data_IF_794794298815
#
_entry.id   IF_794794298815
#
_cell.length_a   1.000
_cell.length_b   1.000
_cell.length_c   1.000
_cell.angle_alpha   90.00
_cell.angle_beta   90.00
_cell.angle_gamma   90.00
#
_symmetry.space_group_name_H-M   'P 1'
#
loop_
_entity.id
_entity.type
_entity.pdbx_description
1 polymer ?
#
# COMPACT_ATOMS: atom_id res chain seq x y z
N UNK A 1 63.18 -25.69 142.25
CA UNK A 1 64.44 -25.49 140.93
C UNK A 1 64.80 -24.41 140.27
N UNK A 2 65.32 -23.17 140.71
CA UNK A 2 65.32 -21.95 139.69
C UNK A 2 66.44 -21.95 138.43
N UNK A 3 65.54 -22.70 136.84
CA UNK A 3 67.09 -22.66 136.18
C UNK A 3 66.95 -21.20 135.40
N UNK A 4 68.39 -20.66 136.21
CA UNK A 4 68.37 -19.05 135.35
C UNK A 4 68.47 -19.33 133.79
N UNK A 5 67.33 -18.65 133.31
CA UNK A 5 67.72 -18.26 131.58
C UNK A 5 68.44 -16.57 131.74
N UNK A 6 69.77 -16.94 132.05
CA UNK A 6 70.74 -15.74 131.94
C UNK A 6 70.96 -15.68 130.11
N UNK A 7 69.22 -15.28 129.23
CA UNK A 7 69.96 -14.94 128.21
C UNK A 7 70.70 -13.67 127.99
N UNK A 8 72.04 -13.57 127.63
CA UNK A 8 73.07 -12.31 127.58
C UNK A 8 72.15 -11.26 126.56
N UNK A 9 71.41 -10.40 127.21
CA UNK A 9 71.10 -9.34 126.47
C UNK A 9 71.79 -9.08 124.92
N UNK A 10 72.74 -9.68 124.92
CA UNK A 10 73.27 -9.61 123.45
C UNK A 10 72.98 -10.42 122.59
N UNK A 11 72.18 -11.51 123.10
CA UNK A 11 71.89 -12.83 122.05
C UNK A 11 70.21 -12.48 121.37
N UNK A 12 69.55 -11.58 122.57
CA UNK A 12 68.37 -11.25 122.67
C UNK A 12 68.46 -10.17 120.79
N UNK A 13 69.43 -9.02 121.67
CA UNK A 13 69.70 -8.32 120.45
C UNK A 13 70.34 -8.80 119.42
N UNK A 14 70.97 -9.67 119.12
CA UNK A 14 71.20 -10.02 117.91
C UNK A 14 70.42 -10.98 116.82
N UNK A 15 68.79 -11.36 118.05
CA UNK A 15 68.23 -12.24 117.09
C UNK A 15 67.34 -10.97 116.31
N UNK A 16 67.15 -9.69 117.69
CA UNK A 16 66.13 -9.03 117.01
C UNK A 16 66.73 -7.96 115.48
N UNK A 17 68.08 -7.94 115.59
CA UNK A 17 68.78 -7.43 114.17
C UNK A 17 68.90 -8.20 113.13
N UNK A 18 68.75 -9.58 113.73
CA UNK A 18 68.61 -10.69 112.01
C UNK A 18 66.84 -10.50 111.72
N UNK A 19 66.11 -10.21 112.41
CA UNK A 19 64.76 -10.26 112.55
C UNK A 19 64.95 -8.78 111.46
N UNK A 20 64.98 -7.79 111.93
CA UNK A 20 64.93 -6.50 111.04
C UNK A 20 65.26 -6.34 109.86
N UNK A 21 66.73 -7.07 109.79
CA UNK A 21 66.92 -7.28 108.50
C UNK A 21 66.14 -8.23 107.71
N UNK A 22 65.66 -9.38 107.61
CA UNK A 22 65.10 -10.23 107.00
C UNK A 22 63.74 -9.30 106.77
N UNK A 23 63.30 -8.77 107.89
CA UNK A 23 61.98 -7.55 107.47
C UNK A 23 62.12 -6.46 106.32
N UNK A 24 63.47 -6.13 106.67
CA UNK A 24 63.61 -4.63 105.96
C UNK A 24 63.96 -5.41 104.51
N UNK A 25 64.62 -6.61 103.99
CA UNK A 25 64.76 -7.30 102.71
C UNK A 25 63.65 -8.15 102.40
N UNK A 26 62.46 -8.35 103.08
CA UNK A 26 61.23 -8.49 102.37
C UNK A 26 60.83 -7.09 102.28
N UNK A 27 60.38 -5.79 103.04
CA UNK A 27 59.91 -4.63 102.90
C UNK A 27 60.61 -4.42 101.25
N UNK A 28 62.00 -4.58 100.95
CA UNK A 28 62.24 -3.90 99.60
C UNK A 28 61.77 -5.02 98.69
N UNK A 29 61.61 -5.81 98.76
CA UNK A 29 61.08 -6.88 97.70
C UNK A 29 59.77 -6.46 97.44
N UNK A 30 58.81 -5.98 98.75
CA UNK A 30 57.19 -5.66 98.35
C UNK A 30 56.96 -4.23 97.85
N UNK A 31 58.34 -3.95 98.03
CA UNK A 31 58.21 -2.61 96.96
C UNK A 31 58.43 -2.40 96.07
N UNK A 32 59.50 -2.98 95.49
CA UNK A 32 60.18 -3.50 94.15
C UNK A 32 58.36 -4.15 93.51
N UNK A 33 57.95 -5.21 94.03
CA UNK A 33 56.89 -5.64 93.26
C UNK A 33 55.41 -4.29 93.33
N UNK A 34 55.50 -3.43 94.45
CA UNK A 34 54.46 -2.19 94.30
C UNK A 34 54.57 -1.73 92.67
N UNK A 35 55.55 -1.40 92.50
CA UNK A 35 56.15 -0.46 91.62
C UNK A 35 56.26 -0.64 90.37
N UNK A 36 56.36 -2.18 90.09
CA UNK A 36 56.07 -3.16 89.07
C UNK A 36 54.71 -3.08 88.92
N UNK A 37 53.64 -3.24 89.87
CA UNK A 37 52.21 -3.61 89.65
C UNK A 37 51.97 -2.48 89.86
N UNK A 38 51.87 -1.08 89.79
CA UNK A 38 51.78 0.18 89.52
C UNK A 38 52.41 0.85 87.87
N UNK A 39 53.44 0.40 87.52
CA UNK A 39 53.52 0.23 86.05
C UNK A 39 53.08 -0.17 85.04
N UNK A 40 52.52 -1.50 85.70
CA UNK A 40 51.13 -2.49 84.32
C UNK A 40 49.96 -1.50 84.50
N UNK A 41 49.93 -1.47 85.97
CA UNK A 41 48.22 -0.76 86.01
C UNK A 41 48.13 0.55 84.76
N UNK A 42 49.26 1.17 85.23
CA UNK A 42 49.60 2.50 84.69
C UNK A 42 49.51 1.84 82.80
N UNK A 43 50.21 1.17 82.33
CA UNK A 43 49.73 1.03 81.08
C UNK A 43 48.92 0.41 80.53
N UNK A 44 47.73 -0.76 81.08
CA UNK A 44 46.71 -0.99 80.82
C UNK A 44 45.80 -0.02 80.69
N UNK A 45 45.66 1.45 81.33
CA UNK A 45 44.86 2.38 81.55
C UNK A 45 44.87 3.32 80.16
N UNK A 46 46.40 3.07 79.54
CA UNK A 46 46.58 3.90 78.45
C UNK A 46 46.26 2.86 77.43
N UNK A 47 46.47 1.30 77.47
CA UNK A 47 46.01 0.53 76.31
C UNK A 47 44.37 0.47 76.31
N UNK A 48 44.03 0.67 77.59
CA UNK A 48 42.12 0.46 77.52
C UNK A 48 42.03 2.58 77.31
N UNK A 49 42.72 3.24 77.00
CA UNK A 49 42.19 4.76 76.34
C UNK A 49 42.36 4.39 75.04
N UNK A 50 43.26 3.72 74.75
CA UNK A 50 43.48 3.40 73.10
C UNK A 50 42.53 3.05 72.88
N UNK A 51 41.87 1.91 73.56
CA UNK A 51 40.80 1.35 73.00
C UNK A 51 39.36 1.71 72.81
N UNK A 52 39.14 2.20 74.07
CA UNK A 52 37.95 3.45 73.68
C UNK A 52 38.10 4.31 72.66
N UNK A 53 39.22 5.11 72.26
CA UNK A 53 39.05 5.99 71.34
C UNK A 53 39.07 5.16 69.72
N UNK A 54 39.53 4.18 69.56
CA UNK A 54 39.25 3.21 68.63
C UNK A 54 38.09 2.64 68.22
N UNK A 55 37.18 2.74 69.21
CA UNK A 55 35.73 2.17 69.44
C UNK A 55 35.31 3.09 69.29
N UNK A 56 34.73 4.09 69.92
CA UNK A 56 34.63 5.80 69.39
C UNK A 56 34.94 6.04 67.71
N UNK A 57 35.77 5.94 67.40
CA UNK A 57 35.61 6.31 65.92
C UNK A 57 35.51 5.43 64.96
N UNK A 58 35.25 3.96 65.49
CA UNK A 58 34.83 2.69 64.48
C UNK A 58 33.04 2.76 64.21
N UNK A 59 32.93 3.45 65.85
CA UNK A 59 31.05 3.70 65.97
C UNK A 59 30.80 4.82 64.86
N UNK A 60 31.50 5.77 65.28
CA UNK A 60 31.36 6.83 63.90
C UNK A 60 31.21 6.77 62.41
N UNK A 61 32.35 5.85 61.97
CA UNK A 61 32.37 5.07 61.08
C UNK A 61 30.95 4.29 60.37
N UNK A 62 30.67 3.31 61.70
CA UNK A 62 29.48 2.36 61.18
C UNK A 62 28.43 3.40 61.09
N UNK A 63 28.19 4.34 62.45
CA UNK A 63 26.71 5.30 61.57
C UNK A 63 26.47 5.63 60.83
N UNK A 64 27.97 6.55 60.07
CA UNK A 64 28.23 6.96 58.76
C UNK A 64 27.95 6.10 57.69
N UNK A 65 28.43 4.97 57.87
CA UNK A 65 27.87 3.75 56.66
C UNK A 65 26.60 3.26 56.61
N UNK A 66 26.15 3.18 57.74
CA UNK A 66 24.29 3.41 57.96
C UNK A 66 23.93 4.41 57.05
N UNK A 67 23.84 5.41 57.39
CA UNK A 67 23.39 6.47 56.57
C UNK A 67 23.40 6.48 55.08
N UNK A 68 24.38 5.93 54.91
CA UNK A 68 24.66 5.79 53.63
C UNK A 68 24.35 4.67 52.38
N UNK A 69 24.09 3.86 53.55
CA UNK A 69 23.45 2.12 53.08
C UNK A 69 21.61 3.14 53.07
N UNK A 70 21.39 3.50 54.14
CA UNK A 70 19.67 4.02 53.83
C UNK A 70 19.58 4.87 52.25
N UNK A 71 20.06 5.81 52.15
CA UNK A 71 20.24 6.68 51.01
C UNK A 71 20.19 5.80 49.84
N UNK A 72 20.97 4.12 49.50
CA UNK A 72 21.01 4.45 48.34
C UNK A 72 20.18 2.93 48.46
N UNK A 73 19.30 2.41 49.42
CA UNK A 73 18.00 1.61 49.42
C UNK A 73 17.18 2.57 48.73
N UNK A 74 17.17 4.04 49.50
CA UNK A 74 15.98 4.51 49.02
C UNK A 74 15.85 5.04 47.44
N UNK A 75 17.06 5.45 47.01
CA UNK A 75 17.25 5.81 45.64
C UNK A 75 16.97 4.20 45.02
N UNK A 76 17.48 3.51 45.05
CA UNK A 76 17.28 1.77 44.36
C UNK A 76 15.44 1.37 44.13
N UNK A 77 14.96 1.75 45.22
CA UNK A 77 13.60 1.89 45.32
C UNK A 77 13.44 2.53 44.96
N UNK A 78 13.27 3.66 44.36
CA UNK A 78 13.00 4.66 43.25
C UNK A 78 13.18 4.52 42.17
N UNK A 79 14.59 4.18 41.93
CA UNK A 79 14.51 3.53 40.58
C UNK A 79 13.83 2.07 40.35
N UNK A 80 13.40 0.85 41.21
CA UNK A 80 12.78 0.25 40.58
C UNK A 80 11.10 0.74 40.04
N UNK A 81 10.97 1.29 41.02
CA UNK A 81 9.37 2.22 40.68
C UNK A 81 9.28 2.66 39.49
N UNK A 82 10.50 3.32 39.12
CA UNK A 82 10.67 3.97 37.61
C UNK A 82 10.76 3.12 36.31
N UNK A 83 11.79 1.71 36.53
CA UNK A 83 11.31 0.87 35.86
C UNK A 83 10.08 0.16 35.73
N UNK A 84 9.51 -0.09 36.47
CA UNK A 84 7.78 -0.91 36.84
C UNK A 84 6.94 0.41 35.84
N UNK A 85 7.18 1.06 35.88
CA UNK A 85 6.20 2.48 35.18
C UNK A 85 6.61 2.54 33.93
N UNK A 86 7.69 2.33 33.43
CA UNK A 86 8.76 2.53 31.85
C UNK A 86 8.08 1.47 31.32
N UNK A 87 7.79 0.04 32.17
CA UNK A 87 7.41 -1.48 31.82
C UNK A 87 5.69 -1.44 31.44
N UNK A 88 5.17 -0.68 32.27
CA UNK A 88 3.49 -0.53 31.82
C UNK A 88 3.47 0.12 31.11
N UNK A 89 4.06 1.79 30.87
CA UNK A 89 3.94 2.41 29.23
C UNK A 89 4.57 1.76 28.25
N UNK A 90 5.67 0.88 28.12
CA UNK A 90 5.83 0.19 26.92
C UNK A 90 5.06 -1.06 26.49
N UNK A 91 4.30 -1.82 27.66
CA UNK A 91 3.51 -2.49 27.39
C UNK A 91 2.43 -2.18 26.59
N UNK A 92 1.62 -0.94 26.99
CA UNK A 92 0.85 0.02 26.48
C UNK A 92 0.96 0.33 25.06
N UNK A 93 2.50 0.94 24.65
CA UNK A 93 2.38 1.27 23.61
C UNK A 93 2.66 0.27 22.36
N UNK A 94 3.02 -1.07 23.03
CA UNK A 94 3.34 -2.14 22.33
C UNK A 94 1.91 -2.84 21.57
N UNK A 95 0.51 -2.75 22.19
CA UNK A 95 -0.51 -2.86 22.62
C UNK A 95 -1.36 -1.96 21.36
N UNK A 96 -1.23 -0.74 21.57
CA UNK A 96 -1.66 0.65 20.35
C UNK A 96 -0.96 0.14 19.22
N UNK A 97 0.23 -0.20 18.86
CA UNK A 97 0.83 -0.68 17.73
C UNK A 97 0.16 -1.65 17.30
N UNK A 98 -0.22 -2.73 17.85
CA UNK A 98 -0.48 -3.79 17.32
C UNK A 98 -2.39 -3.45 16.99
N UNK A 99 -2.78 -2.62 17.68
CA UNK A 99 -3.85 -2.13 17.27
C UNK A 99 -3.71 -1.24 15.71
N UNK A 100 -3.20 -0.23 15.86
CA UNK A 100 -2.64 0.37 14.92
C UNK A 100 -2.69 0.19 13.21
N UNK A 101 -1.80 -1.16 13.70
CA UNK A 101 -1.00 -2.46 12.83
C UNK A 101 -2.59 -3.14 11.82
N UNK A 102 -3.72 -3.40 13.01
CA UNK A 102 -4.83 -4.44 12.72
C UNK A 102 -5.95 -3.38 11.78
N UNK A 103 -6.02 -2.31 12.21
CA UNK A 103 -6.61 -0.93 11.21
C UNK A 103 -5.94 -0.60 10.20
N UNK A 104 -4.87 -0.85 9.95
CA UNK A 104 -4.10 -0.22 8.98
C UNK A 104 -4.22 -1.48 7.86
N UNK A 105 -4.01 -3.05 7.86
CA UNK A 105 -4.61 -3.83 7.43
C UNK A 105 -5.72 -4.02 7.17
N UNK A 106 -6.94 -3.51 7.86
CA UNK A 106 -8.28 -3.39 7.48
C UNK A 106 -8.49 -2.25 6.11
N UNK A 107 -7.72 -1.39 6.19
CA UNK A 107 -7.78 -0.59 5.66
C UNK A 107 -7.21 -0.26 3.90
N UNK A 108 -6.34 -1.53 4.35
CA UNK A 108 -5.31 -1.56 3.01
C UNK A 108 -6.32 -2.80 2.18
N UNK A 109 -6.81 -3.52 2.69
CA UNK A 109 -7.71 -4.73 2.22
C UNK A 109 -9.02 -4.02 1.92
N UNK A 110 -9.46 -3.25 2.67
CA UNK A 110 -10.74 -2.14 1.47
C UNK A 110 -10.18 -1.41 0.53
N UNK A 111 -8.93 -0.64 0.38
CA UNK A 111 -8.35 0.28 -0.60
C UNK A 111 -8.52 -0.72 -1.67
N UNK A 112 -7.69 -1.97 -1.55
CA UNK A 112 -7.44 -2.96 -2.71
C UNK A 112 -8.76 -3.98 -3.47
N UNK A 113 -9.71 -3.79 -2.29
CA UNK A 113 -11.17 -4.26 -2.74
C UNK A 113 -11.55 -3.12 -4.02
N UNK A 114 -11.77 -1.47 -3.24
CA UNK A 114 -12.06 -0.74 -4.51
C UNK A 114 -11.05 -0.48 -5.76
N UNK A 115 -9.66 -0.71 -5.61
CA UNK A 115 -9.19 -0.55 -6.43
C UNK A 115 -9.28 -1.99 -8.10
N UNK A 116 -9.54 -2.77 -7.43
CA UNK A 116 -9.92 -4.11 -8.26
C UNK A 116 -11.53 -3.32 -8.66
N UNK A 117 -12.02 -3.16 -8.25
CA UNK A 117 -13.32 -2.40 -8.72
C UNK A 117 -13.14 -1.54 -9.77
N UNK A 118 -12.37 -0.37 -9.39
CA UNK A 118 -11.88 0.55 -10.26
C UNK A 118 -11.63 -0.05 -11.49
N UNK A 119 -10.56 -0.88 -11.77
CA UNK A 119 -9.87 -1.57 -12.82
C UNK A 119 -11.52 -2.42 -13.47
N UNK A 120 -12.06 -3.67 -12.69
CA UNK A 120 -12.76 -4.28 -13.46
C UNK A 120 -14.50 -2.78 -14.27
N UNK A 121 -14.12 -2.12 -13.96
CA UNK A 121 -15.40 -0.92 -14.53
C UNK A 121 -14.03 -0.04 -15.58
N UNK A 122 -13.21 0.28 -15.64
CA UNK A 122 -12.01 0.25 -16.89
C UNK A 122 -12.05 -0.44 -17.87
N UNK A 123 -12.08 -1.92 -17.45
CA UNK A 123 -12.20 -2.61 -18.37
C UNK A 123 -13.37 -3.05 -18.96
N UNK A 124 -14.41 -2.89 -18.45
CA UNK A 124 -15.62 -2.99 -19.04
C UNK A 124 -16.09 -1.55 -19.57
N UNK A 125 -15.42 -0.40 -19.24
CA UNK A 125 -16.13 0.83 -20.44
C UNK A 125 -14.82 0.32 -21.81
N UNK A 126 -13.72 0.18 -21.34
CA UNK A 126 -12.91 -0.43 -22.95
C UNK A 126 -13.28 -1.40 -23.69
N UNK A 127 -13.84 -1.92 -23.19
CA UNK A 127 -14.79 -3.21 -24.33
C UNK A 127 -16.19 -2.39 -25.07
N UNK A 128 -16.66 -1.50 -24.45
CA UNK A 128 -18.04 -1.18 -24.40
C UNK A 128 -17.28 0.08 -25.42
N UNK A 129 -16.23 1.17 -25.96
CA UNK A 129 -15.53 2.19 -26.39
C UNK A 129 -15.15 1.50 -27.55
N UNK A 130 -14.22 0.16 -27.68
CA UNK A 130 -14.32 -0.72 -28.77
C UNK A 130 -15.35 -1.20 -29.67
N UNK A 131 -16.49 -1.13 -29.09
CA UNK A 131 -17.98 -1.74 -30.11
C UNK A 131 -18.21 -0.31 -30.58
N UNK A 132 -17.86 0.83 -29.98
CA UNK A 132 -18.70 1.95 -30.41
C UNK A 132 -18.48 2.39 -32.07
N UNK A 133 -17.29 1.84 -32.70
CA UNK A 133 -17.32 2.56 -34.23
C UNK A 133 -18.28 1.28 -34.72
N UNK A 134 -18.81 0.58 -34.17
CA UNK A 134 -19.78 -0.46 -34.93
C UNK A 134 -20.92 -0.20 -34.39
N UNK A 135 -21.44 0.65 -33.88
CA UNK A 135 -22.80 0.94 -33.33
C UNK A 135 -23.08 1.87 -33.93
N UNK A 136 -22.16 2.78 -34.15
CA UNK A 136 -22.36 3.84 -35.19
C UNK A 136 -22.26 3.70 -36.76
N UNK A 137 -21.52 2.73 -36.89
CA UNK A 137 -21.64 2.46 -38.69
C UNK A 137 -22.93 1.25 -38.34
N UNK A 138 -23.47 0.89 -37.62
CA UNK A 138 -24.77 0.38 -37.78
C UNK A 138 -25.98 1.40 -38.17
N UNK A 139 -25.71 2.06 -36.88
CA UNK A 139 -26.84 3.19 -36.96
C UNK A 139 -27.18 3.94 -38.31
N UNK A 140 -26.22 4.50 -38.95
CA UNK A 140 -25.64 4.79 -40.19
C UNK A 140 -26.19 3.74 -41.33
N UNK A 141 -25.77 3.25 -41.44
CA UNK A 141 -26.44 1.76 -42.27
C UNK A 141 -28.01 1.71 -42.19
N UNK A 142 -28.86 1.40 -40.66
CA UNK A 142 -30.35 1.55 -40.62
C UNK A 142 -30.69 2.68 -41.18
N UNK A 143 -30.09 3.56 -41.34
CA UNK A 143 -30.74 5.22 -41.68
C UNK A 143 -30.64 5.22 -43.29
N UNK A 144 -29.35 4.71 -43.93
CA UNK A 144 -29.92 4.19 -45.34
C UNK A 144 -30.63 3.45 -46.14
N UNK A 145 -30.50 2.26 -45.15
CA UNK A 145 -31.85 1.18 -45.06
C UNK A 145 -33.10 1.77 -45.04
N UNK A 146 -33.30 2.68 -43.68
CA UNK A 146 -34.97 3.40 -44.14
C UNK A 146 -35.10 4.47 -45.09
N UNK A 147 -34.16 4.88 -45.23
CA UNK A 147 -33.99 6.43 -46.87
C UNK A 147 -34.84 5.29 -48.27
N UNK A 148 -33.48 4.17 -48.26
CA UNK A 148 -33.91 3.60 -49.41
C UNK A 148 -35.50 2.65 -49.39
N UNK A 149 -35.98 2.00 -48.03
CA UNK A 149 -37.39 1.59 -48.35
C UNK A 149 -38.20 2.72 -48.56
N UNK A 150 -38.37 4.15 -48.23
CA UNK A 150 -39.34 5.23 -48.52
C UNK A 150 -38.89 5.46 -49.86
N UNK A 151 -37.73 5.40 -50.33
CA UNK A 151 -37.79 5.71 -51.93
C UNK A 151 -38.22 4.37 -52.97
N UNK A 152 -38.32 3.20 -52.20
CA UNK A 152 -38.60 2.17 -52.73
C UNK A 152 -40.32 2.26 -52.53
N UNK A 153 -40.82 2.13 -51.79
CA UNK A 153 -42.70 2.24 -51.46
C UNK A 153 -42.99 3.79 -52.09
N UNK A 154 -42.28 5.23 -52.51
CA UNK A 154 -42.70 5.88 -53.34
C UNK A 154 -42.33 5.84 -54.79
N UNK A 155 -41.39 4.94 -55.40
CA UNK A 155 -41.32 4.79 -56.52
C UNK A 155 -42.44 3.16 -57.00
N UNK A 156 -42.75 2.60 -56.10
CA UNK A 156 -43.87 1.70 -56.53
C UNK A 156 -44.85 2.49 -57.00
N UNK A 157 -45.27 3.37 -55.56
CA UNK A 157 -46.67 4.60 -55.70
C UNK A 157 -46.80 4.94 -56.57
N UNK A 158 -45.38 5.73 -57.69
CA UNK A 158 -45.39 5.95 -58.61
C UNK A 158 -45.48 5.37 -59.76
N UNK A 159 -44.98 4.17 -59.73
CA UNK A 159 -45.14 2.99 -61.37
C UNK A 159 -46.65 2.35 -60.97
N UNK A 160 -47.23 2.75 -59.66
CA UNK A 160 -48.60 1.52 -59.93
C UNK A 160 -49.72 3.32 -60.36
N UNK A 161 -49.34 4.48 -59.93
CA UNK A 161 -50.16 5.41 -60.80
C UNK A 161 -49.74 5.72 -62.23
N UNK A 162 -51.68 5.82 -63.11
CA UNK A 162 -50.87 6.01 -64.37
C UNK A 162 -50.88 7.26 -64.60
N UNK A 163 -51.05 8.39 -63.55
CA UNK A 163 -50.23 9.30 -63.83
C UNK A 163 -48.79 9.72 -63.05
N UNK A 164 -48.59 8.72 -62.70
CA UNK A 164 -47.28 8.83 -62.03
C UNK A 164 -45.90 9.25 -63.18
N UNK A 165 -45.00 10.13 -62.91
CA UNK A 165 -44.13 10.39 -63.74
C UNK A 165 -43.21 9.46 -64.33
N UNK A 166 -42.65 8.80 -63.96
CA UNK A 166 -42.23 7.71 -64.55
C UNK A 166 -43.45 6.52 -65.99
N UNK A 167 -44.66 6.83 -65.46
CA UNK A 167 -45.16 5.96 -66.36
C UNK A 167 -45.61 7.08 -67.42
N UNK A 168 -45.88 8.66 -67.01
CA UNK A 168 -45.85 9.57 -68.11
C UNK A 168 -44.77 9.77 -68.74
N UNK A 169 -43.43 9.54 -68.75
CA UNK A 169 -42.11 9.53 -69.20
C UNK A 169 -42.45 8.16 -70.46
N UNK A 170 -43.04 7.30 -70.03
CA UNK A 170 -42.93 6.19 -70.78
C UNK A 170 -43.91 6.19 -71.79
N UNK A 171 -45.01 6.71 -71.37
CA UNK A 171 -45.96 7.02 -72.70
C UNK A 171 -45.71 8.01 -73.41
N UNK A 172 -45.01 9.23 -73.25
CA UNK A 172 -44.78 9.95 -73.79
C UNK A 172 -43.75 9.69 -75.01
N UNK A 173 -42.57 8.49 -74.39
CA UNK A 173 -41.97 7.73 -75.14
C UNK A 173 -42.47 7.37 -76.19
N UNK A 174 -43.56 6.08 -75.64
CA UNK A 174 -44.34 5.33 -76.64
C UNK A 174 -45.36 5.94 -77.68
N UNK A 175 -45.63 7.30 -77.29
CA UNK A 175 -46.36 8.24 -78.49
C UNK A 175 -45.17 8.47 -79.43
N UNK A 176 -43.69 9.15 -79.22
CA UNK A 176 -43.27 9.23 -79.74
C UNK A 176 -42.67 8.55 -80.64
N UNK A 177 -42.62 7.14 -80.21
CA UNK A 177 -42.19 6.02 -81.03
C UNK A 177 -43.52 5.91 -81.77
N UNK A 178 -44.81 6.24 -81.88
CA UNK A 178 -46.19 5.48 -82.40
C UNK A 178 -45.93 6.89 -83.60
N UNK A 179 -46.01 8.04 -83.59
CA UNK A 179 -45.54 8.84 -84.28
C UNK A 179 -44.55 8.41 -85.83
N UNK A 180 -43.30 8.15 -84.61
CA UNK A 180 -42.03 7.79 -85.95
C UNK A 180 -42.96 6.56 -86.95
N UNK A 181 -43.77 5.64 -86.56
CA UNK A 181 -44.02 4.15 -86.90
C UNK A 181 -44.92 5.09 -88.55
N UNK A 182 -45.61 5.85 -87.78
CA UNK A 182 -46.71 6.57 -88.68
C UNK A 182 -46.16 7.18 -89.60
N UNK A 183 -45.10 8.10 -89.51
CA UNK A 183 -44.62 8.81 -90.71
C UNK A 183 -43.82 7.81 -91.67
N UNK A 184 -43.32 6.68 -90.99
CA UNK A 184 -42.52 5.87 -91.40
C UNK A 184 -43.71 5.07 -92.92
N UNK A 185 -44.48 4.79 -92.52
CA UNK A 185 -45.76 3.86 -93.13
C UNK A 185 -46.24 4.58 -93.96
N UNK A 186 -46.42 5.79 -93.51
CA UNK A 186 -46.73 6.50 -95.07
C UNK A 186 -45.66 6.94 -95.54
N UNK A 187 -44.99 7.13 -95.24
CA UNK A 187 -43.49 6.92 -96.32
C UNK A 187 -43.30 5.76 -97.04
N UNK A 188 -43.41 4.87 -96.69
CA UNK A 188 -43.11 3.16 -97.71
C UNK A 188 -44.53 3.30 -98.22
N UNK A 189 -45.77 3.66 -97.82
CA UNK A 189 -47.09 3.99 -98.68
C UNK A 189 -47.07 4.52 -100.03
N UNK A 190 -46.37 5.71 -99.74
CA UNK A 190 -46.26 6.62 -101.32
C UNK A 190 -45.06 6.13 -101.71
N UNK A 191 -44.03 5.16 -101.06
CA UNK A 191 -42.83 4.63 -102.18
C UNK A 191 -43.61 3.25 -102.77
N UNK A 192 -44.25 2.74 -102.40
CA UNK A 192 -45.11 1.63 -103.32
C UNK A 192 -46.18 1.99 -104.04
N UNK A 193 -46.75 3.13 -104.01
CA UNK A 193 -47.36 3.82 -104.79
C UNK A 193 -46.57 4.33 -106.36
N UNK A 194 -45.51 4.90 -105.86
CA UNK A 194 -44.46 5.79 -106.69
C UNK A 194 -43.87 4.40 -107.58
N UNK A 195 -43.57 3.02 -107.04
CA UNK A 195 -43.63 2.20 -107.71
C UNK A 195 -44.08 1.17 -108.62
N UNK A 196 -45.32 0.99 -108.43
CA UNK A 196 -46.53 0.67 -108.93
C UNK A 196 -46.70 1.62 -110.38
N UNK A 197 -46.32 2.68 -110.26
CA UNK A 197 -46.37 3.89 -111.11
C UNK A 197 -45.49 3.76 -111.80
N UNK A 198 -44.46 3.27 -111.65
CA UNK A 198 -42.84 2.90 -111.96
C UNK A 198 -43.07 1.93 -112.85
N UNK A 199 -43.91 0.47 -112.70
CA UNK A 199 -43.83 -0.84 -113.15
C UNK A 199 -45.45 -0.35 -114.36
N UNK A 200 -45.86 0.68 -113.76
CA UNK A 200 -46.71 0.73 -115.46
C UNK A 200 -46.24 1.34 -116.64
N UNK A 201 -44.98 2.35 -116.37
CA UNK A 201 -44.23 3.43 -117.04
C UNK A 201 -43.37 1.91 -117.84
N UNK A 202 -42.78 1.03 -116.87
CA UNK A 202 -41.54 0.14 -117.68
C UNK A 202 -42.32 -1.00 -118.13
N UNK A 203 -43.84 -1.40 -117.98
CA UNK A 203 -44.56 -1.94 -118.42
C UNK A 203 -45.22 -1.60 -120.30
N UNK A 204 -45.30 -0.65 -120.43
CA UNK A 204 -44.99 0.73 -121.45
C UNK A 204 -43.94 0.42 -122.48
N UNK A 205 -43.21 0.53 -121.49
CA UNK A 205 -41.49 1.01 -122.26
C UNK A 205 -41.02 -0.46 -123.10
N UNK A 206 -41.41 -1.44 -122.22
CA UNK A 206 -41.18 -3.27 -122.60
C UNK A 206 -42.21 -3.55 -123.94
N UNK A 207 -43.67 -3.03 -123.87
CA UNK A 207 -44.48 -3.18 -125.71
C UNK A 207 -43.58 -2.44 -126.07
N UNK A 208 -42.84 -1.26 -126.26
CA UNK A 208 -42.50 -0.34 -127.04
C UNK A 208 -41.57 -0.75 -127.48
N UNK A 209 -40.42 -1.25 -126.58
CA UNK A 209 -39.44 -1.87 -127.30
C UNK A 209 -39.55 -3.51 -128.20
N UNK A 210 -40.45 -4.09 -127.73
CA UNK A 210 -41.06 -4.80 -128.43
C UNK A 210 -41.82 -4.68 -130.05
N UNK A 211 -42.55 -3.64 -129.64
CA UNK A 211 -42.55 -2.88 -130.95
C UNK A 211 -41.48 -2.76 -132.09
N UNK A 212 -40.36 -2.29 -131.27
CA UNK A 212 -39.19 -2.27 -132.07
C UNK A 212 -38.57 -2.81 -132.68
N UNK A 213 -38.56 -3.80 -131.72
CA UNK A 213 -37.52 -5.32 -131.93
C UNK A 213 -38.26 -5.89 -133.36
N UNK A 214 -39.78 -5.79 -133.01
CA UNK A 214 -40.77 -6.43 -134.33
C UNK A 214 -40.22 -5.31 -135.53
N UNK A 215 -39.82 -4.21 -135.32
CA UNK A 215 -39.64 -3.29 -136.60
C UNK A 215 -38.38 -3.82 -137.14
N UNK A 216 -37.49 -3.80 -135.95
CA UNK A 216 -36.05 -4.49 -136.53
C UNK A 216 -35.89 -5.53 -136.98
N UNK A 217 -36.71 -6.63 -137.27
CA UNK A 217 -36.32 -7.68 -137.52
C UNK A 217 -37.42 -8.16 -139.03
N UNK A 218 -38.26 -6.86 -139.39
CA UNK A 218 -38.33 -6.97 -140.70
C UNK A 218 -38.36 -5.83 -141.76
N UNK A 219 -36.82 -5.50 -141.37
CA UNK A 219 -35.75 -4.53 -142.26
C UNK A 219 -34.72 -5.69 -142.76
#
# INVERSE_FOLDING_TARGET
MTKKNDSSFSDVVKEVVEQQQSQTSEIEKNKKILIQLQNEVRELEKQMGSVIAETKETEKHIYHQESEIEKTKSHYQSLEAQIKSLHAENVKLKFSIEVAQEEFEEYLTRNNAYDEKIRAYKESIAEVENKWPFMIELHQKEEQVKKLMKKKEELIHDLQNPDGNMIKQAQEEIMYLKDKIVTADASISTKINLLEEEKKVHEKLRKEIEVQNKRYDAI
#
